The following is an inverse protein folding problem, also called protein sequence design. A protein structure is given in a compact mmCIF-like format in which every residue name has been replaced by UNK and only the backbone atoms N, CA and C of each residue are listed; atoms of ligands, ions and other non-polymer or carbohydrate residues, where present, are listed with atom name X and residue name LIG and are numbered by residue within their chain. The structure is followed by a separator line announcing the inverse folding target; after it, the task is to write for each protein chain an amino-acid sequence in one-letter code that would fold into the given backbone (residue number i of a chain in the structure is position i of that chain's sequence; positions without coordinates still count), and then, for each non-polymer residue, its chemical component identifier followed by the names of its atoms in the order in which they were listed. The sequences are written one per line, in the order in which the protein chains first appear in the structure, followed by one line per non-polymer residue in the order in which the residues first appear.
data_IF_218792607252
#
_entry.id   IF_218792607252
#
_cell.length_a   1.000
_cell.length_b   1.000
_cell.length_c   1.000
_cell.angle_alpha   90.00
_cell.angle_beta   90.00
_cell.angle_gamma   90.00
#
_symmetry.space_group_name_H-M   'P 1'
#
loop_
_entity.id
_entity.type
_entity.pdbx_description
1 polymer ?
#
# COMPACT_ATOMS: atom_id res chain seq x y z
N UNK A 1 18.75 -12.94 -8.54
CA UNK A 1 18.87 -11.91 -9.16
C UNK A 1 19.47 -10.41 -8.40
N UNK A 2 20.56 -10.21 -9.33
CA UNK A 2 20.80 -8.59 -8.81
C UNK A 2 20.33 -7.79 -9.40
N UNK A 3 19.63 -7.04 -8.54
CA UNK A 3 18.45 -5.96 -8.61
C UNK A 3 19.21 -4.78 -9.76
N UNK A 4 18.49 -4.53 -10.68
CA UNK A 4 19.23 -3.53 -11.59
C UNK A 4 19.10 -2.16 -10.67
N UNK A 5 19.90 -1.75 -10.13
CA UNK A 5 19.89 -0.45 -9.63
C UNK A 5 20.12 0.56 -10.90
N UNK A 6 20.59 0.25 -11.66
CA UNK A 6 21.01 1.29 -12.88
C UNK A 6 19.39 1.82 -13.69
N UNK A 7 19.35 2.59 -14.52
CA UNK A 7 18.36 3.01 -15.03
C UNK A 7 18.25 2.27 -16.59
N UNK A 8 17.42 1.62 -16.74
CA UNK A 8 17.03 0.82 -17.69
C UNK A 8 16.81 1.74 -18.96
N UNK A 9 17.99 2.37 -19.95
CA UNK A 9 17.84 2.99 -20.96
C UNK A 9 16.60 3.31 -21.91
N UNK A 10 16.02 2.37 -22.57
CA UNK A 10 14.92 1.96 -23.37
C UNK A 10 13.42 2.67 -22.21
N UNK A 11 13.26 2.43 -21.09
CA UNK A 11 12.16 2.97 -20.43
C UNK A 11 12.04 4.48 -20.09
N UNK A 12 13.52 5.08 -20.60
CA UNK A 12 13.06 6.61 -21.01
C UNK A 12 12.95 7.06 -19.37
N UNK A 13 13.79 6.87 -18.76
CA UNK A 13 13.65 7.60 -17.46
C UNK A 13 14.02 9.01 -17.21
N UNK A 14 13.45 9.96 -16.57
CA UNK A 14 13.10 11.42 -16.59
C UNK A 14 12.91 11.48 -14.90
N UNK A 15 13.51 13.00 -15.10
CA UNK A 15 13.46 13.96 -13.59
C UNK A 15 11.59 14.31 -13.39
N UNK A 16 11.18 14.52 -14.16
CA UNK A 16 9.60 14.90 -14.61
C UNK A 16 9.05 13.71 -14.17
N UNK A 17 7.77 14.01 -13.43
CA UNK A 17 7.15 13.08 -12.96
C UNK A 17 6.60 13.09 -11.44
N UNK A 18 5.69 12.60 -11.02
CA UNK A 18 5.19 12.31 -9.75
C UNK A 18 5.85 11.00 -8.43
N UNK A 19 6.31 11.73 -7.55
CA UNK A 19 7.21 10.99 -7.00
C UNK A 19 6.45 10.59 -5.97
N UNK A 20 6.29 9.57 -5.01
CA UNK A 20 6.00 9.15 -3.95
C UNK A 20 6.38 9.74 -2.50
N UNK A 21 7.63 10.00 -2.65
CA UNK A 21 8.57 11.02 -1.74
C UNK A 21 8.50 12.34 -1.78
N UNK A 22 8.12 12.82 -3.02
CA UNK A 22 7.62 14.32 -3.10
C UNK A 22 6.90 15.13 -2.24
N UNK A 23 6.96 16.22 -1.41
CA UNK A 23 6.35 16.82 -0.45
C UNK A 23 5.41 17.11 -0.78
N UNK A 24 4.91 17.21 -2.39
CA UNK A 24 3.11 16.93 -2.15
C UNK A 24 2.42 15.42 -2.05
N UNK A 25 3.43 14.63 -2.34
CA UNK A 25 2.91 13.33 -2.37
C UNK A 25 2.72 12.82 -0.22
N UNK A 26 3.88 13.30 -0.22
CA UNK A 26 3.99 12.89 1.37
C UNK A 26 3.22 13.76 2.26
N UNK A 27 2.74 15.35 2.08
CA UNK A 27 1.10 15.61 2.21
C UNK A 27 0.00 15.22 2.29
N UNK A 28 -0.51 15.02 1.27
CA UNK A 28 -1.60 13.63 1.22
C UNK A 28 -1.56 12.59 1.88
N UNK A 29 -0.26 11.74 1.82
CA UNK A 29 0.02 10.44 2.94
C UNK A 29 -0.44 10.91 4.42
N UNK A 30 0.10 12.21 4.56
CA UNK A 30 0.03 12.63 6.19
C UNK A 30 -1.75 12.74 6.57
N UNK A 31 -2.10 13.79 5.26
CA UNK A 31 -3.60 13.56 5.48
C UNK A 31 -4.69 12.48 5.30
N UNK A 32 -3.84 11.85 4.82
CA UNK A 32 -5.07 10.41 5.01
C UNK A 32 -4.70 9.97 5.87
N UNK A 33 -3.63 9.65 6.89
CA UNK A 33 -3.01 8.90 7.73
C UNK A 33 -3.87 9.23 9.27
N UNK A 34 -3.88 11.01 9.00
CA UNK A 34 -4.24 11.70 10.14
C UNK A 34 -5.78 11.19 10.25
N UNK A 35 -6.58 10.81 9.39
CA UNK A 35 -8.05 10.36 9.24
C UNK A 35 -8.33 9.13 9.32
N UNK A 36 -6.99 7.84 9.72
CA UNK A 36 -7.02 6.45 9.48
C UNK A 36 -5.98 5.63 8.42
N UNK A 37 -6.06 4.45 8.52
CA UNK A 37 -5.34 3.99 7.28
C UNK A 37 -4.91 3.88 6.07
N UNK A 38 -3.44 4.29 5.47
CA UNK A 38 -3.86 3.70 4.26
C UNK A 38 -3.33 2.43 3.44
N UNK A 39 -3.71 2.17 2.67
CA UNK A 39 -3.75 1.40 1.69
C UNK A 39 -2.94 1.54 0.33
N UNK A 40 -1.66 0.94 0.43
CA UNK A 40 -0.79 0.84 -0.80
C UNK A 40 -0.28 -0.41 -1.59
N UNK A 41 -0.82 -0.07 -2.52
CA UNK A 41 -0.27 -1.32 -3.79
C UNK A 41 1.15 -0.71 -4.48
N UNK A 42 1.89 -1.37 -4.13
CA UNK A 42 3.21 -1.67 -4.56
C UNK A 42 3.83 -2.60 -5.99
N UNK A 43 3.73 -1.48 -6.93
CA UNK A 43 4.29 -2.57 -8.37
C UNK A 43 5.45 -2.61 -8.56
N UNK A 44 6.20 -3.56 -8.57
CA UNK A 44 7.28 -3.73 -8.87
C UNK A 44 8.22 -3.13 -9.92
N UNK A 45 8.74 -2.75 -10.33
CA UNK A 45 9.33 -2.28 -11.79
C UNK A 45 10.59 -3.13 -12.16
N UNK A 46 9.75 -4.30 -13.49
CA UNK A 46 10.62 -4.94 -13.82
C UNK A 46 9.74 -5.80 -13.38
N UNK A 47 9.57 -6.06 -12.06
CA UNK A 47 9.23 -6.82 -11.19
C UNK A 47 8.60 -8.15 -12.12
N UNK A 48 8.24 -9.49 -12.80
CA UNK A 48 7.56 -10.25 -13.03
C UNK A 48 6.67 -10.88 -12.32
N UNK A 49 6.26 -10.23 -11.40
CA UNK A 49 5.25 -10.16 -9.82
C UNK A 49 4.14 -9.43 -10.30
N UNK A 50 2.87 -9.96 -9.39
CA UNK A 50 1.71 -8.84 -9.16
C UNK A 50 2.02 -8.33 -7.82
N UNK A 51 1.18 -7.03 -7.79
CA UNK A 51 1.46 -6.35 -6.99
C UNK A 51 1.60 -6.72 -5.09
N UNK A 52 2.44 -5.74 -4.54
CA UNK A 52 2.26 -5.87 -3.56
C UNK A 52 1.06 -5.25 -2.70
N UNK A 53 0.21 -5.95 -1.46
CA UNK A 53 -0.57 -5.05 -1.06
C UNK A 53 -0.78 -4.58 0.47
N UNK A 54 -0.26 -3.82 1.03
CA UNK A 54 -0.06 -3.55 2.37
C UNK A 54 -1.22 -2.07 3.04
N UNK A 55 -1.27 -2.42 4.30
CA UNK A 55 -1.93 -1.18 4.91
C UNK A 55 -0.42 -1.03 5.74
N UNK A 56 -0.60 0.62 6.37
CA UNK A 56 0.27 1.13 6.79
C UNK A 56 -0.85 2.39 7.91
N UNK A 57 -0.43 2.35 9.42
CA UNK A 57 -1.42 3.25 10.13
C UNK A 57 -0.49 4.29 10.38
N UNK A 58 1.19 4.66 10.04
CA UNK A 58 1.92 6.23 10.22
C UNK A 58 2.70 6.19 9.32
N UNK A 59 3.46 7.08 8.95
CA UNK A 59 3.95 7.51 7.73
C UNK A 59 5.29 6.83 8.29
N UNK A 60 6.25 6.71 9.50
CA UNK A 60 7.39 5.89 9.79
C UNK A 60 7.14 4.53 9.26
N UNK A 61 6.38 3.94 9.83
CA UNK A 61 6.05 2.65 8.89
C UNK A 61 5.97 2.70 7.66
N UNK A 62 5.38 3.12 6.96
CA UNK A 62 5.79 3.29 5.66
C UNK A 62 7.08 4.01 4.84
N UNK A 63 7.90 5.14 5.10
CA UNK A 63 9.26 5.05 5.23
C UNK A 63 9.80 4.09 5.57
N UNK A 64 10.18 3.44 6.34
CA UNK A 64 10.44 1.95 6.36
C UNK A 64 10.50 0.74 5.46
N UNK A 65 9.55 0.64 5.14
CA UNK A 65 8.85 -0.01 4.11
C UNK A 65 9.69 0.38 2.76
N UNK A 66 9.75 1.23 2.63
CA UNK A 66 10.52 1.66 1.31
C UNK A 66 11.46 1.92 1.22
N UNK A 67 12.47 2.13 2.13
CA UNK A 67 13.32 1.74 3.12
C UNK A 67 14.16 0.18 2.49
N UNK A 68 13.12 -0.75 3.22
CA UNK A 68 13.69 -1.76 2.83
C UNK A 68 13.29 -2.74 1.97
N UNK A 69 11.77 -2.46 1.10
CA UNK A 69 11.39 -3.00 0.27
C UNK A 69 11.62 -2.22 -0.74
N UNK A 70 11.35 -1.58 -1.33
CA UNK A 70 11.08 -0.31 -2.49
C UNK A 70 12.50 -0.55 -3.59
N UNK A 71 13.04 0.15 -4.85
CA UNK A 71 13.89 0.15 -5.73
C UNK A 71 13.62 1.60 -6.34
N UNK A 72 14.38 2.10 -6.92
CA UNK A 72 14.21 3.46 -8.02
C UNK A 72 13.17 2.77 -9.28
N UNK A 73 12.76 3.11 -9.27
CA UNK A 73 11.23 3.22 -10.63
C UNK A 73 9.88 2.18 -10.28
N UNK A 74 9.84 1.51 -9.08
CA UNK A 74 8.41 0.58 -8.13
C UNK A 74 7.85 2.15 -8.62
N UNK A 75 6.47 1.80 -8.30
CA UNK A 75 5.16 2.33 -8.49
C UNK A 75 4.46 1.85 -7.50
N UNK A 76 3.80 2.82 -6.88
CA UNK A 76 2.84 3.19 -5.50
C UNK A 76 1.90 3.37 -5.86
N UNK A 77 0.50 3.23 -5.56
CA UNK A 77 -0.72 3.47 -5.75
C UNK A 77 -1.33 3.61 -3.73
N UNK A 78 -1.75 4.80 -3.34
CA UNK A 78 -2.19 4.76 -2.47
C UNK A 78 -3.77 5.60 -2.16
N UNK A 79 -4.57 4.56 -1.15
CA UNK A 79 -5.74 4.89 -1.44
C UNK A 79 -5.65 5.15 0.48
N UNK A 80 -7.09 6.08 0.86
CA UNK A 80 -7.36 6.02 2.42
C UNK A 80 -8.58 5.03 2.30
N UNK A 81 -7.92 3.96 3.64
CA UNK A 81 -9.13 2.75 4.06
C UNK A 81 -10.07 3.33 4.18
N UNK A 82 -10.84 4.80 5.06
CA UNK A 82 -11.72 5.48 5.29
C UNK A 82 -12.53 5.82 4.02
N UNK A 83 -11.99 5.80 2.86
CA UNK A 83 -12.15 6.35 1.71
C UNK A 83 -12.66 4.99 0.73
N UNK A 84 -12.38 3.72 0.82
CA UNK A 84 -12.42 3.01 -0.22
C UNK A 84 -13.04 1.56 0.50
N UNK A 85 -12.96 1.71 1.77
CA UNK A 85 -13.57 0.30 2.55
C UNK A 85 -14.91 0.84 3.12
N UNK A 86 -15.68 0.97 2.47
CA UNK A 86 -16.88 1.05 2.39
C UNK A 86 -18.04 -0.18 2.54
N UNK A 87 -19.31 -0.13 3.43
CA UNK A 87 -20.39 -1.65 3.51
C UNK A 87 -20.12 -1.65 2.33
N UNK A 88 -21.02 -0.85 1.01
CA UNK A 88 -21.02 -1.61 -0.31
C UNK A 88 -19.97 -1.95 -1.28
N UNK A 89 -18.86 -1.82 -0.55
CA UNK A 89 -17.87 -2.62 -1.70
C UNK A 89 -17.41 -4.05 -0.66
N UNK A 90 -18.41 -4.25 0.31
CA UNK A 90 -17.86 -5.77 1.31
C UNK A 90 -18.10 -6.98 -0.01
N UNK A 91 -17.21 -7.42 0.15
CA UNK A 91 -17.50 -8.90 -1.03
C UNK A 91 -17.99 -10.12 -0.30
N UNK A 92 -17.59 -10.35 0.88
CA UNK A 92 -18.76 -11.14 1.84
C UNK A 92 -18.06 -10.78 3.56
N UNK A 93 -19.00 -11.16 4.05
CA UNK A 93 -19.02 -10.36 5.91
C UNK A 93 -18.70 -12.12 6.18
N UNK A 94 -18.20 -11.93 7.19
CA UNK A 94 -18.14 -13.44 8.47
C UNK A 94 -17.48 -13.36 9.64
N UNK A 95 -17.22 -13.96 10.61
CA UNK A 95 -16.72 -14.59 12.01
C UNK A 95 -15.95 -15.58 11.42
N UNK A 96 -14.44 -15.78 11.64
CA UNK A 96 -13.96 -17.34 11.96
C UNK A 96 -14.81 -17.75 13.28
N UNK A 97 -14.93 -18.94 12.88
CA UNK A 97 -15.05 -20.03 13.59
C UNK A 97 -14.17 -20.86 14.17
N UNK A 98 -14.93 -21.28 16.04
CA UNK A 98 -13.72 -22.54 16.50
C UNK A 98 -13.94 -23.28 15.90
N UNK A 99 -12.95 -24.40 16.86
CA UNK A 99 -12.75 -26.05 16.29
C UNK A 99 -14.06 -26.21 16.41
N UNK A 100 -15.09 -26.15 16.61
CA UNK A 100 -16.89 -26.93 16.72
C UNK A 100 -17.54 -26.42 15.64
N UNK A 101 -16.89 -25.23 14.93
CA UNK A 101 -17.76 -24.45 13.49
C UNK A 101 -18.69 -23.53 14.63
N UNK A 102 -18.41 -23.01 15.98
CA UNK A 102 -19.33 -22.06 16.74
C UNK A 102 -18.96 -20.75 15.92
N UNK A 103 -19.46 -19.78 16.06
CA UNK A 103 -19.39 -18.02 16.04
C UNK A 103 -19.82 -17.19 17.24
N UNK A 104 -19.31 -16.41 17.89
CA UNK A 104 -20.14 -15.41 18.48
C UNK A 104 -21.07 -14.66 17.77
N UNK A 105 -22.51 -14.38 18.65
CA UNK A 105 -23.25 -13.36 18.10
C UNK A 105 -22.91 -12.33 18.51
N UNK A 106 -22.18 -11.83 18.85
CA UNK A 106 -21.82 -10.02 19.11
C UNK A 106 -20.38 -10.04 19.56
N UNK A 107 -20.06 -9.09 19.99
CA UNK A 107 -18.73 -8.53 20.14
C UNK A 107 -18.37 -6.91 20.05
N UNK A 108 -17.58 -6.48 20.83
CA UNK A 108 -16.61 -5.14 20.77
C UNK A 108 -16.05 -4.92 19.23
N UNK A 109 -16.54 -4.76 18.37
CA UNK A 109 -15.63 -3.90 17.20
C UNK A 109 -16.47 -3.32 16.58
#
# INVERSE_FOLDING_TARGET
MKRILDRYAPDDWTVEGAKILSETSLARIKNALARGPVIVQHWFYRGASSPRVICFEDLEEFEAYLEQHAIPGDAFEVWSFNEVCKMQNVVTEGKLHDVDGCIPRGGAY
#
